data_IF_032641493946
#
_entry.id   IF_032641493946
#
_cell.length_a   1.000
_cell.length_b   1.000
_cell.length_c   1.000
_cell.angle_alpha   90.00
_cell.angle_beta   90.00
_cell.angle_gamma   90.00
#
_symmetry.space_group_name_H-M   'P 1'
#
loop_
_entity.id
_entity.type
_entity.pdbx_description
1 polymer ?
#
# COMPACT_ATOMS: atom_id res chain seq x y z
N UNK A 1 -15.97 15.44 14.00
CA UNK A 1 -15.18 16.45 15.12
C UNK A 1 -13.79 15.44 16.04
N UNK A 2 -13.97 14.39 16.36
CA UNK A 2 -13.09 13.72 17.68
C UNK A 2 -12.29 13.26 16.49
N UNK A 3 -12.50 12.75 15.50
CA UNK A 3 -11.77 11.93 14.37
C UNK A 3 -10.80 12.73 13.29
N UNK A 4 -11.52 14.07 12.94
CA UNK A 4 -10.78 15.18 11.90
C UNK A 4 -10.28 16.03 13.13
N UNK A 5 -10.48 16.31 14.06
CA UNK A 5 -10.06 17.12 14.71
C UNK A 5 -10.46 18.70 14.53
N UNK A 6 -9.22 19.56 14.29
CA UNK A 6 -8.85 21.01 13.24
C UNK A 6 -9.03 21.40 12.43
N UNK A 7 -9.92 22.49 11.43
CA UNK A 7 -9.68 23.02 10.08
C UNK A 7 -8.01 23.52 10.61
N UNK A 8 -7.45 22.52 9.42
CA UNK A 8 -6.28 23.77 9.07
C UNK A 8 -6.32 24.84 9.21
N UNK A 9 -7.42 25.80 8.22
CA UNK A 9 -7.00 26.73 7.61
C UNK A 9 -8.04 27.69 8.86
N UNK A 10 -8.66 27.71 9.62
CA UNK A 10 -9.08 28.57 10.39
C UNK A 10 -8.75 28.01 12.11
N UNK A 11 -7.57 27.10 12.53
CA UNK A 11 -7.20 26.60 13.94
C UNK A 11 -8.42 26.21 14.52
N UNK A 12 -9.52 26.44 14.52
CA UNK A 12 -10.66 25.51 14.88
C UNK A 12 -10.86 24.14 15.03
N UNK A 13 -11.93 23.81 15.67
CA UNK A 13 -12.51 22.41 15.73
C UNK A 13 -13.52 22.46 14.50
N UNK A 14 -13.37 21.57 14.01
CA UNK A 14 -13.92 21.03 12.95
C UNK A 14 -15.72 21.32 13.01
N UNK A 15 -16.47 21.96 12.20
CA UNK A 15 -18.08 21.78 12.52
C UNK A 15 -18.76 20.76 12.01
N UNK A 16 -20.34 20.60 12.31
CA UNK A 16 -21.23 19.38 11.73
C UNK A 16 -21.25 20.31 10.25
N UNK A 17 -21.24 20.00 9.49
CA UNK A 17 -21.34 20.09 8.00
C UNK A 17 -20.29 20.54 7.49
N UNK A 18 -18.91 21.02 7.70
CA UNK A 18 -17.80 20.66 6.97
C UNK A 18 -17.57 20.18 6.24
N UNK A 19 -17.28 19.99 4.58
CA UNK A 19 -16.98 19.45 3.36
C UNK A 19 -15.52 18.97 3.60
N UNK A 20 -14.75 18.64 4.57
CA UNK A 20 -13.84 17.72 5.01
C UNK A 20 -13.35 16.94 3.58
N UNK A 21 -14.52 16.01 3.08
CA UNK A 21 -13.81 14.79 2.29
C UNK A 21 -13.04 15.89 0.95
N UNK A 22 -13.51 17.01 0.34
CA UNK A 22 -13.79 17.81 -0.52
C UNK A 22 -11.83 18.80 0.21
N UNK A 23 -12.39 19.23 0.78
CA UNK A 23 -10.55 19.52 1.27
C UNK A 23 -9.53 18.56 1.65
N UNK A 24 -9.85 17.12 2.02
CA UNK A 24 -8.59 16.38 1.97
C UNK A 24 -8.35 16.15 0.64
N UNK A 25 -9.57 15.81 -0.62
CA UNK A 25 -9.30 15.62 -1.82
C UNK A 25 -8.25 16.83 -2.79
N UNK A 26 -8.70 17.63 -2.23
CA UNK A 26 -7.93 19.30 -2.55
C UNK A 26 -7.02 19.11 -2.27
N UNK A 27 -6.33 18.88 -0.72
CA UNK A 27 -4.95 19.04 -0.29
C UNK A 27 -4.31 17.90 -0.77
N UNK A 28 -5.05 16.55 -0.91
CA UNK A 28 -4.05 15.60 -1.77
C UNK A 28 -3.66 15.89 -3.11
N UNK A 29 -4.82 16.53 -4.23
CA UNK A 29 -4.73 16.85 -5.36
C UNK A 29 -3.66 17.95 -6.01
N UNK A 30 -3.81 18.94 -4.78
CA UNK A 30 -2.95 20.28 -5.24
C UNK A 30 -1.42 19.95 -5.27
N UNK A 31 -1.09 18.67 -4.83
CA UNK A 31 0.97 18.46 -5.01
C UNK A 31 0.56 17.74 -6.14
N UNK A 32 -0.01 16.79 -6.47
CA UNK A 32 -0.36 16.08 -7.57
C UNK A 32 0.56 16.54 -8.90
N UNK A 33 -0.18 18.20 -9.43
CA UNK A 33 0.26 18.05 -10.87
C UNK A 33 2.14 18.77 -10.60
N UNK A 34 2.30 19.40 -9.56
CA UNK A 34 3.97 18.83 -9.06
C UNK A 34 4.84 17.85 -8.86
N UNK A 35 4.01 17.03 -8.93
CA UNK A 35 4.56 15.67 -8.87
C UNK A 35 4.62 15.11 -10.48
N UNK A 36 3.46 15.21 -11.47
CA UNK A 36 3.56 15.04 -12.52
C UNK A 36 4.60 15.24 -13.47
N UNK A 37 4.79 16.46 -13.18
CA UNK A 37 5.81 17.75 -13.83
C UNK A 37 7.16 16.72 -13.20
N UNK A 38 8.09 16.53 -11.87
CA UNK A 38 8.62 16.19 -11.49
C UNK A 38 9.22 14.49 -11.90
N UNK A 39 8.21 13.98 -12.57
CA UNK A 39 8.40 12.59 -13.09
C UNK A 39 8.83 12.30 -14.13
N UNK A 40 8.22 13.47 -15.08
CA UNK A 40 8.71 13.20 -16.18
C UNK A 40 10.66 13.22 -16.42
N UNK A 41 11.07 13.74 -15.42
CA UNK A 41 12.46 14.47 -15.24
C UNK A 41 13.62 12.92 -14.37
N UNK A 42 12.51 12.27 -14.18
CA UNK A 42 13.52 11.07 -13.38
C UNK A 42 13.76 9.88 -14.22
N UNK A 43 14.74 9.71 -15.21
CA UNK A 43 14.63 9.04 -16.30
C UNK A 43 14.42 7.86 -15.24
N UNK A 44 13.95 7.04 -15.79
CA UNK A 44 13.62 5.30 -15.43
C UNK A 44 15.16 4.69 -15.64
N UNK A 45 15.12 4.27 -14.21
CA UNK A 45 16.37 2.83 -14.23
C UNK A 45 15.40 1.68 -14.66
N UNK A 46 15.73 1.59 -15.81
CA UNK A 46 14.98 0.34 -16.91
C UNK A 46 15.81 -0.91 -15.57
N UNK A 47 14.24 -1.78 -15.31
CA UNK A 47 14.66 -2.80 -14.41
C UNK A 47 13.65 -3.29 -13.65
N UNK A 48 12.48 -2.53 -12.85
CA UNK A 48 11.33 -2.98 -12.38
C UNK A 48 10.01 -2.47 -12.84
N UNK A 49 9.57 -2.80 -12.74
CA UNK A 49 7.74 -3.02 -13.79
C UNK A 49 6.84 -2.41 -12.58
N UNK A 50 7.42 -1.53 -11.36
CA UNK A 50 6.81 -1.25 -10.39
C UNK A 50 6.67 0.42 -10.75
N UNK A 51 5.31 0.41 -10.55
CA UNK A 51 4.35 1.81 -10.85
C UNK A 51 4.86 2.89 -9.25
N UNK A 52 5.41 3.75 -9.97
CA UNK A 52 5.65 4.96 -8.73
C UNK A 52 5.60 6.08 -9.03
N UNK A 53 5.58 7.03 -8.02
CA UNK A 53 5.04 8.43 -8.15
C UNK A 53 3.86 8.67 -8.36
N UNK A 54 3.08 9.42 -8.86
CA UNK A 54 1.43 9.87 -8.99
C UNK A 54 0.99 8.70 -9.51
N UNK A 55 0.85 7.91 -10.35
CA UNK A 55 0.65 6.82 -10.34
C UNK A 55 0.30 6.07 -9.66
N UNK A 56 1.11 5.59 -9.31
CA UNK A 56 1.38 4.84 -7.23
C UNK A 56 0.27 5.32 -6.73
N UNK A 57 -0.10 6.64 -6.28
CA UNK A 57 -1.33 7.22 -5.53
C UNK A 57 -2.69 7.05 -6.20
N UNK A 58 -3.17 6.97 -7.52
CA UNK A 58 -4.04 6.70 -8.30
C UNK A 58 -4.38 5.33 -8.19
N UNK A 59 -3.85 3.90 -8.79
CA UNK A 59 -3.23 2.84 -8.12
C UNK A 59 -3.96 2.80 -6.61
N UNK A 60 -3.59 2.94 -5.52
CA UNK A 60 -3.91 2.81 -4.42
C UNK A 60 -5.26 3.05 -3.77
N UNK A 61 -5.42 4.34 -4.77
CA UNK A 61 -7.00 5.06 -4.15
C UNK A 61 -7.85 4.27 -5.06
N UNK A 62 -7.89 3.79 -6.17
CA UNK A 62 -8.62 3.16 -6.84
C UNK A 62 -8.54 1.62 -6.65
N UNK A 63 -7.70 1.33 -5.45
CA UNK A 63 -7.62 -0.30 -5.19
C UNK A 63 -7.28 -1.17 -6.09
N UNK A 64 -6.49 -0.43 -7.13
CA UNK A 64 -6.13 -1.71 -8.80
C UNK A 64 -5.30 -2.38 -8.44
N UNK A 65 -5.51 -3.16 -9.07
CA UNK A 65 -4.07 -4.32 -9.02
C UNK A 65 -2.87 -4.15 -9.29
N UNK A 66 -1.65 -4.42 -8.43
CA UNK A 66 -0.40 -3.37 -8.99
C UNK A 66 0.09 -4.44 -10.38
N UNK A 67 1.00 -3.67 -11.07
CA UNK A 67 2.10 -3.58 -11.81
C UNK A 67 3.01 -4.29 -11.07
N UNK A 68 3.58 -5.62 -10.99
CA UNK A 68 4.93 -6.00 -10.13
C UNK A 68 4.38 -6.17 -9.21
N UNK A 69 3.11 -7.13 -8.98
CA UNK A 69 2.42 -7.23 -7.27
C UNK A 69 3.58 -8.12 -6.76
N UNK A 70 3.26 -7.85 -5.22
CA UNK A 70 4.45 -8.47 -4.30
C UNK A 70 3.13 -10.09 -4.09
N UNK A 71 3.41 -10.61 -4.04
CA UNK A 71 3.15 -11.98 -3.02
C UNK A 71 2.75 -11.90 -1.67
N UNK A 72 2.12 -11.79 -1.33
CA UNK A 72 1.37 -11.98 0.52
C UNK A 72 1.52 -13.04 0.98
N UNK A 73 1.92 -12.90 2.60
CA UNK A 73 1.51 -14.42 3.34
C UNK A 73 0.12 -14.15 3.46
N UNK A 74 -0.80 -15.40 3.25
CA UNK A 74 -2.33 -15.28 3.50
C UNK A 74 -2.81 -15.90 5.19
N UNK A 75 -1.35 -16.58 6.01
CA UNK A 75 -1.45 -17.11 7.01
C UNK A 75 -0.14 -16.87 7.70
N UNK A 76 -0.18 -17.07 9.03
CA UNK A 76 0.87 -16.61 10.22
C UNK A 76 1.40 -17.80 10.05
N UNK A 77 2.73 -17.86 10.23
CA UNK A 77 3.52 -19.29 10.26
C UNK A 77 5.16 -18.94 9.78
N UNK A 78 5.87 -20.35 9.57
CA UNK A 78 6.91 -20.43 9.60
C UNK A 78 7.11 -20.56 8.12
N UNK A 79 7.92 -20.22 7.50
CA UNK A 79 8.15 -20.51 6.04
C UNK A 79 8.94 -22.22 5.87
N UNK A 80 8.28 -23.08 5.52
CA UNK A 80 8.80 -24.29 5.61
C UNK A 80 9.61 -25.14 4.86
N UNK A 81 9.57 -24.33 3.08
CA UNK A 81 10.34 -24.57 2.39
C UNK A 81 9.77 -23.98 0.87
N UNK A 82 10.89 -23.43 0.27
CA UNK A 82 10.82 -22.59 -0.95
C UNK A 82 10.86 -23.54 -2.29
N UNK A 83 10.68 -23.79 -2.72
CA UNK A 83 10.60 -24.68 -4.94
C UNK A 83 10.76 -23.50 -5.85
N UNK A 84 11.96 -23.98 -6.61
CA UNK A 84 11.63 -22.98 -7.76
C UNK A 84 11.04 -23.75 -8.64
N UNK A 85 10.17 -23.46 -9.21
CA UNK A 85 9.31 -23.93 -10.55
C UNK A 85 9.51 -22.87 -11.77
N UNK A 86 10.56 -23.23 -12.51
CA UNK A 86 11.06 -22.60 -13.91
C UNK A 86 10.51 -20.79 -13.71
N UNK A 87 10.86 -20.56 -12.97
CA UNK A 87 11.32 -19.34 -12.84
C UNK A 87 9.91 -18.32 -12.17
N UNK A 88 9.07 -19.52 -11.63
CA UNK A 88 7.99 -18.80 -10.03
C UNK A 88 8.36 -19.72 -8.99
N UNK A 89 8.23 -18.94 -7.63
CA UNK A 89 8.52 -20.16 -6.30
C UNK A 89 7.00 -20.08 -6.08
N UNK A 90 7.81 -20.92 -5.37
CA UNK A 90 6.27 -22.29 -4.48
C UNK A 90 6.43 -21.98 -2.96
N UNK A 91 5.71 -20.90 -1.87
CA UNK A 91 6.86 -20.56 -1.13
C UNK A 91 5.43 -21.61 0.08
N UNK A 92 5.89 -22.42 0.91
CA UNK A 92 4.90 -23.09 1.94
C UNK A 92 5.07 -22.64 3.34
N UNK A 93 4.12 -22.15 3.81
CA UNK A 93 3.90 -21.84 4.86
C UNK A 93 3.20 -22.55 5.91
N UNK A 94 3.88 -22.87 7.40
CA UNK A 94 3.23 -24.03 8.16
C UNK A 94 2.95 -23.32 9.39
N UNK A 95 1.64 -23.34 9.99
CA UNK A 95 1.49 -22.95 11.26
C UNK A 95 1.07 -24.20 12.17
N UNK A 96 0.44 -24.16 13.11
CA UNK A 96 0.16 -25.47 13.67
C UNK A 96 -1.25 -26.05 13.59
N UNK A 97 -1.83 -25.52 12.38
CA UNK A 97 -2.92 -26.17 11.97
C UNK A 97 -2.75 -26.00 10.46
N UNK A 98 -2.52 -25.77 9.83
CA UNK A 98 -2.19 -25.47 8.11
C UNK A 98 -1.23 -25.62 7.53
N UNK A 99 -0.98 -25.75 6.56
CA UNK A 99 0.37 -25.78 5.89
C UNK A 99 -0.17 -25.11 4.33
N UNK A 100 0.05 -23.60 3.77
CA UNK A 100 -0.97 -23.03 2.64
C UNK A 100 0.74 -23.22 1.89
N UNK A 101 0.17 -23.02 0.36
CA UNK A 101 1.02 -22.96 -0.49
C UNK A 101 0.88 -21.09 -1.25
N UNK A 102 1.42 -20.62 -1.35
CA UNK A 102 1.98 -19.28 -2.36
C UNK A 102 2.86 -19.05 -3.54
N UNK A 103 2.14 -19.15 -4.64
CA UNK A 103 2.66 -19.06 -6.02
C UNK A 103 3.21 -17.45 -6.27
N UNK A 104 4.52 -17.50 -6.44
CA UNK A 104 4.55 -16.13 -6.59
C UNK A 104 4.62 -15.55 -8.30
N UNK A 105 4.67 -14.44 -8.87
CA UNK A 105 4.82 -13.78 -10.51
C UNK A 105 6.29 -14.58 -11.00
N UNK A 106 6.55 -14.82 -12.04
CA UNK A 106 7.53 -14.86 -12.68
C UNK A 106 8.59 -13.59 -12.71
N UNK A 107 9.50 -14.44 -12.29
CA UNK A 107 10.93 -13.53 -12.13
C UNK A 107 10.69 -12.64 -10.93
N UNK A 108 9.96 -13.27 -10.02
CA UNK A 108 9.18 -12.25 -8.38
C UNK A 108 10.80 -12.32 -7.88
N UNK A 109 11.40 -11.49 -6.97
CA UNK A 109 12.83 -11.50 -6.34
C UNK A 109 11.78 -11.45 -4.42
N UNK A 110 12.63 -12.95 -4.60
CA UNK A 110 12.29 -13.43 -2.82
C UNK A 110 12.98 -12.03 -1.85
N UNK A 111 11.78 -11.98 -1.14
CA UNK A 111 12.24 -10.88 0.71
C UNK A 111 12.75 -11.85 1.50
N UNK A 112 12.21 -13.49 1.62
CA UNK A 112 12.27 -14.48 2.35
C UNK A 112 13.44 -15.58 2.17
N UNK A 113 13.08 -16.37 3.27
CA UNK A 113 14.43 -17.28 3.30
C UNK A 113 13.56 -18.58 4.03
N UNK A 114 13.93 -19.55 3.62
CA UNK A 114 13.27 -21.09 4.88
C UNK A 114 13.89 -20.70 6.67
N UNK A 115 12.55 -20.98 6.82
CA UNK A 115 12.65 -20.94 8.53
C UNK A 115 12.49 -19.58 9.10
N UNK A 116 12.17 -18.61 8.08
CA UNK A 116 11.68 -17.22 8.45
C UNK A 116 10.32 -17.55 9.30
N UNK A 117 10.13 -16.90 10.09
CA UNK A 117 8.37 -16.47 10.52
C UNK A 117 7.65 -15.31 9.45
N UNK A 118 6.18 -15.36 9.26
CA UNK A 118 6.25 -14.50 8.39
C UNK A 118 4.57 -14.47 8.92
N UNK A 119 4.12 -13.27 8.87
CA UNK A 119 2.46 -12.84 9.45
C UNK A 119 1.80 -12.61 8.57
N UNK A 120 0.58 -12.81 8.63
CA UNK A 120 -0.74 -13.18 7.46
C UNK A 120 -0.93 -11.14 6.81
N UNK A 121 -0.46 -11.03 5.45
CA UNK A 121 -0.33 -9.96 4.98
C UNK A 121 1.20 -9.47 4.83
N UNK A 122 2.51 -10.33 4.97
CA UNK A 122 3.53 -9.84 5.16
C UNK A 122 3.94 -10.50 3.63
N UNK A 123 5.15 -9.11 2.88
CA UNK A 123 5.63 -9.36 1.33
C UNK A 123 6.46 -10.64 1.48
N UNK A 124 6.18 -11.44 0.75
CA UNK A 124 7.25 -12.66 0.48
C UNK A 124 7.71 -12.09 -0.94
N UNK A 125 7.92 -11.51 -1.61
CA UNK A 125 8.09 -10.81 -2.58
C UNK A 125 8.32 -9.65 -2.90
N UNK A 126 9.30 -8.94 -3.53
CA UNK A 126 9.56 -7.58 -3.98
C UNK A 126 8.27 -7.23 -4.65
N UNK A 127 7.62 -5.93 -4.66
CA UNK A 127 6.61 -5.45 -5.34
C UNK A 127 5.51 -4.26 -4.93
N UNK A 128 4.65 -3.70 -5.09
CA UNK A 128 3.47 -3.54 -4.38
C UNK A 128 2.53 -4.41 -4.08
N UNK A 129 1.68 -3.96 -2.65
CA UNK A 129 1.13 -5.00 -2.05
C UNK A 129 -0.18 -4.56 -2.70
N UNK A 130 -1.15 -5.52 -3.31
CA UNK A 130 -2.71 -5.07 -3.36
C UNK A 130 -3.54 -5.01 -1.81
N UNK A 131 -4.31 -3.33 -1.38
CA UNK A 131 -5.10 -3.35 -0.86
C UNK A 131 -6.01 -4.29 -0.82
N UNK A 132 -7.01 -4.88 -1.91
CA UNK A 132 -7.67 -5.64 -2.08
C UNK A 132 -7.24 -6.94 -1.29
N UNK A 133 -6.39 -7.48 -1.56
CA UNK A 133 -5.78 -9.00 -1.00
C UNK A 133 -5.34 -8.64 0.39
N UNK A 134 -4.45 -7.76 0.66
CA UNK A 134 -4.53 -7.52 2.30
C UNK A 134 -5.65 -7.37 2.90
N UNK A 135 -6.79 -7.05 2.24
CA UNK A 135 -8.04 -6.76 3.24
C UNK A 135 -8.35 -8.01 3.70
N UNK A 136 -8.21 -8.66 2.61
CA UNK A 136 -8.89 -10.60 2.68
C UNK A 136 -8.15 -11.41 3.77
N UNK A 137 -7.10 -10.87 4.40
CA UNK A 137 -5.76 -11.86 5.30
C UNK A 137 -5.85 -10.59 6.22
N UNK A 138 -5.84 -9.71 6.54
CA UNK A 138 -5.94 -8.60 7.44
C UNK A 138 -6.74 -7.93 8.21
N UNK A 139 -7.27 -6.82 9.44
CA UNK A 139 -7.72 -6.37 9.71
C UNK A 139 -8.11 -5.27 9.15
N UNK A 140 -8.77 -4.09 8.55
CA UNK A 140 -9.58 -2.97 8.14
C UNK A 140 -8.06 -1.67 8.46
N UNK A 141 -7.42 -1.56 9.97
CA UNK A 141 -6.96 -0.30 10.14
C UNK A 141 -5.39 -1.05 9.64
N UNK A 142 -5.10 -2.26 9.48
CA UNK A 142 -3.87 -2.58 8.70
C UNK A 142 -3.65 -2.08 7.19
N UNK A 143 -4.91 -2.36 6.87
CA UNK A 143 -4.69 -1.73 4.96
C UNK A 143 -4.74 -0.27 5.15
N UNK A 144 -5.34 0.17 6.21
CA UNK A 144 -5.71 1.87 6.17
C UNK A 144 -4.48 2.47 6.31
N UNK A 145 -3.48 2.13 7.19
CA UNK A 145 -2.16 2.23 8.00
C UNK A 145 -1.58 1.91 6.27
N UNK A 146 -1.16 0.77 5.90
CA UNK A 146 -0.85 0.52 4.36
C UNK A 146 -0.99 1.29 3.62
N UNK A 147 -2.32 2.07 2.84
CA UNK A 147 -2.43 3.22 2.16
C UNK A 147 -1.54 3.92 2.70
N UNK A 148 -2.36 4.62 3.57
CA UNK A 148 -1.35 5.69 4.35
C UNK A 148 -0.26 5.98 4.39
N UNK A 149 1.14 4.94 4.58
CA UNK A 149 2.53 4.84 4.41
C UNK A 149 2.45 4.90 3.08
N UNK A 150 2.51 4.31 2.29
CA UNK A 150 2.67 4.39 0.92
C UNK A 150 1.90 5.42 0.12
N UNK A 151 1.02 6.19 0.20
CA UNK A 151 0.81 7.57 -0.15
C UNK A 151 2.06 8.54 0.43
N UNK A 152 2.02 8.77 1.58
CA UNK A 152 2.82 9.75 2.27
C UNK A 152 4.59 8.95 1.81
N UNK A 153 4.75 7.73 1.47
CA UNK A 153 6.04 7.60 0.80
C UNK A 153 6.64 8.61 -0.22
N UNK A 154 5.24 8.36 -1.47
CA UNK A 154 5.22 8.90 -2.54
C UNK A 154 5.32 10.65 -2.43
N UNK A 155 4.35 11.05 -1.56
CA UNK A 155 4.71 12.80 -1.12
C UNK A 155 5.77 13.12 -1.06
N UNK A 156 6.41 12.48 0.36
CA UNK A 156 7.67 12.51 1.02
C UNK A 156 8.71 12.63 -0.03
N UNK A 157 8.99 11.67 -0.71
CA UNK A 157 9.64 11.07 -1.78
C UNK A 157 9.99 12.79 -2.47
N UNK A 158 8.95 13.23 -2.77
CA UNK A 158 9.10 14.79 -3.61
C UNK A 158 9.00 15.78 -2.83
N UNK A 159 9.61 15.82 -1.71
CA UNK A 159 9.46 16.82 -0.87
C UNK A 159 7.96 17.73 -0.07
N UNK A 160 7.16 17.07 -0.23
CA UNK A 160 5.67 17.38 -0.27
C UNK A 160 4.75 16.61 1.06
N UNK A 161 4.50 17.64 1.93
CA UNK A 161 4.28 17.22 2.95
C UNK A 161 2.74 17.57 3.11
N UNK A 162 1.97 16.15 3.28
CA UNK A 162 0.02 16.21 3.54
C UNK A 162 -0.26 15.99 4.97
N UNK A 163 -0.84 16.46 5.34
CA UNK A 163 -1.21 15.63 7.09
C UNK A 163 -1.90 14.41 6.43
N UNK A 164 -1.69 13.70 7.44
CA UNK A 164 -2.34 12.34 7.52
C UNK A 164 -3.52 12.10 7.43
N UNK A 165 -4.19 13.25 7.95
CA UNK A 165 -5.88 13.17 8.15
C UNK A 165 -6.84 13.28 6.61
N UNK A 166 -6.17 13.77 6.44
CA UNK A 166 -6.59 14.17 4.59
C UNK A 166 -6.82 12.88 3.82
N UNK A 167 -5.39 11.92 3.86
CA UNK A 167 -5.17 10.31 3.51
C UNK A 167 -6.11 9.56 4.44
N UNK A 168 -6.20 9.44 5.48
CA UNK A 168 -7.41 8.66 6.55
C UNK A 168 -8.27 8.56 6.25
N UNK A 169 -9.06 9.78 5.97
CA UNK A 169 -10.35 10.28 6.06
C UNK A 169 -10.46 9.33 4.34
N UNK A 170 -10.25 9.41 3.25
CA UNK A 170 -10.06 8.78 2.37
C UNK A 170 -10.28 7.31 2.05
N UNK A 171 -8.98 6.82 2.76
CA UNK A 171 -8.55 5.39 3.01
C UNK A 171 -10.19 4.63 3.88
N UNK A 172 -10.52 5.32 5.20
CA UNK A 172 -11.41 5.16 5.77
C UNK A 172 -12.58 5.02 4.99
N UNK A 173 -13.38 5.84 3.85
CA UNK A 173 -14.35 6.00 3.27
C UNK A 173 -14.02 4.69 1.94
N UNK A 174 -12.32 4.52 1.69
CA UNK A 174 -12.71 3.45 0.66
C UNK A 174 -12.97 1.75 1.31
N UNK A 175 -12.43 2.21 2.38
CA UNK A 175 -12.75 -0.06 3.66
C UNK A 175 -14.03 0.10 3.65
N UNK A 176 -15.21 1.38 4.07
CA UNK A 176 -16.16 1.17 4.72
C UNK A 176 -17.43 1.16 3.29
N UNK A 177 -17.13 0.88 2.03
CA UNK A 177 -18.06 0.64 0.98
C UNK A 177 -18.06 -1.18 0.52
#
# INVERSE_FOLDING_TARGET
RKCYGRNLATGNIVEIGEAVGTMGAQSIGEPGTQLTMRTFHTGGVAGTDITQGLPRVEELFEARMPKGKATIAEIDGTIQKIEDASGKFKIYIKNDNEVREHITLYGAKLRVEKGMKANAGDRLTEGNVSPKELLAVTDPNTVQQYILKEVQKVYRSQGVDINDKHVELIARRMISQ
#
